data_IF_400990996296
#
_entry.id   IF_400990996296
#
_cell.length_a   1.000
_cell.length_b   1.000
_cell.length_c   1.000
_cell.angle_alpha   90.00
_cell.angle_beta   90.00
_cell.angle_gamma   90.00
#
_symmetry.space_group_name_H-M   'P 1'
#
loop_
_entity.id
_entity.type
_entity.pdbx_description
1 polymer ?
#
# COMPACT_ATOMS: atom_id res chain seq x y z
N UNK A 1 18.35 36.22 -17.67
CA UNK A 1 18.18 35.31 -16.59
C UNK A 1 17.50 33.81 -16.35
N UNK A 2 15.75 34.93 -16.94
CA UNK A 2 14.74 33.73 -16.44
C UNK A 2 14.29 32.61 -17.53
N UNK A 3 15.57 32.50 -18.41
CA UNK A 3 15.30 31.23 -19.46
C UNK A 3 16.09 30.01 -18.63
N UNK A 4 17.45 30.37 -18.13
CA UNK A 4 18.23 29.41 -17.65
C UNK A 4 17.60 28.10 -16.09
N UNK A 5 16.93 29.30 -15.64
CA UNK A 5 16.11 28.84 -14.32
C UNK A 5 14.81 27.98 -14.90
N UNK A 6 14.29 28.38 -16.02
CA UNK A 6 13.65 27.52 -16.26
C UNK A 6 13.37 26.21 -16.72
N UNK A 7 14.78 26.17 -17.53
CA UNK A 7 14.80 25.08 -18.45
C UNK A 7 16.16 24.12 -17.30
N UNK A 8 16.48 24.31 -16.38
CA UNK A 8 16.72 23.74 -15.30
C UNK A 8 16.16 23.10 -14.47
N UNK A 9 15.39 24.15 -13.64
CA UNK A 9 14.44 23.58 -12.34
C UNK A 9 13.23 22.97 -12.99
N UNK A 10 12.44 23.32 -13.84
CA UNK A 10 11.24 22.31 -14.66
C UNK A 10 11.10 20.88 -14.87
N UNK A 11 12.41 20.31 -15.65
CA UNK A 11 12.89 19.21 -15.59
C UNK A 11 13.71 18.64 -14.80
N UNK A 12 14.28 19.39 -13.70
CA UNK A 12 15.53 18.61 -12.96
C UNK A 12 14.81 18.82 -11.72
N UNK A 13 13.98 19.35 -11.18
CA UNK A 13 13.58 20.01 -9.67
C UNK A 13 11.69 19.08 -9.61
N UNK A 14 11.22 19.14 -10.73
CA UNK A 14 9.61 18.38 -10.56
C UNK A 14 9.79 16.93 -11.40
N UNK A 15 10.87 16.77 -12.30
CA UNK A 15 10.90 15.61 -12.88
C UNK A 15 11.50 14.52 -11.90
N UNK A 16 13.11 14.66 -12.30
CA UNK A 16 14.05 13.60 -11.58
C UNK A 16 13.71 13.59 -9.88
N UNK A 17 13.99 14.94 -9.43
CA UNK A 17 13.72 14.68 -7.90
C UNK A 17 13.18 14.21 -7.24
N UNK A 18 11.60 14.05 -7.57
CA UNK A 18 10.62 13.72 -7.21
C UNK A 18 10.76 11.79 -7.58
N UNK A 19 10.76 11.47 -9.19
CA UNK A 19 11.50 10.34 -9.42
C UNK A 19 12.64 9.48 -8.44
N UNK A 20 13.44 10.31 -8.31
CA UNK A 20 14.57 9.24 -7.26
C UNK A 20 14.39 9.70 -5.86
N UNK A 21 13.30 10.24 -5.12
CA UNK A 21 13.01 10.09 -3.95
C UNK A 21 11.97 8.98 -3.84
N UNK A 22 11.23 8.82 -4.85
CA UNK A 22 9.60 7.92 -4.68
C UNK A 22 10.62 6.66 -4.75
N UNK A 23 11.62 6.21 -5.88
CA UNK A 23 12.58 5.11 -5.73
C UNK A 23 13.14 4.70 -4.44
N UNK A 24 14.08 5.46 -4.14
CA UNK A 24 14.43 5.43 -2.95
C UNK A 24 13.89 5.27 -1.97
N UNK A 25 12.84 5.86 -1.42
CA UNK A 25 11.56 5.21 -0.01
C UNK A 25 10.93 3.96 -0.23
N UNK A 26 10.78 3.45 -1.78
CA UNK A 26 9.98 2.92 -1.91
C UNK A 26 11.29 1.71 -1.87
N UNK A 27 12.71 1.57 -2.16
CA UNK A 27 13.43 0.71 -1.82
C UNK A 27 13.57 0.39 -0.41
N UNK A 28 13.77 1.25 0.02
CA UNK A 28 14.08 1.73 1.81
C UNK A 28 12.83 0.76 2.42
N UNK A 29 11.47 0.74 1.90
CA UNK A 29 10.20 0.75 2.55
C UNK A 29 10.49 -1.00 1.95
N UNK A 30 10.95 -1.86 1.06
CA UNK A 30 11.11 -2.63 0.60
C UNK A 30 11.75 -3.44 1.74
N UNK A 31 13.41 -2.61 2.25
CA UNK A 31 14.29 -3.40 2.64
C UNK A 31 14.16 -3.42 3.93
N UNK A 32 13.21 -2.74 4.34
CA UNK A 32 12.67 -2.80 6.14
C UNK A 32 11.78 -3.93 6.31
N UNK A 33 11.05 -4.00 5.33
CA UNK A 33 9.72 -5.22 5.21
C UNK A 33 10.75 -6.38 5.42
N UNK A 34 11.65 -6.67 4.08
CA UNK A 34 11.97 -7.99 4.35
C UNK A 34 13.06 -7.98 5.21
N UNK A 35 13.42 -6.94 6.32
CA UNK A 35 14.54 -6.86 7.55
C UNK A 35 13.41 -7.39 8.87
N UNK A 36 12.49 -6.86 8.91
CA UNK A 36 11.30 -7.07 9.70
C UNK A 36 10.58 -8.44 9.67
N UNK A 37 10.71 -8.99 8.67
CA UNK A 37 10.16 -10.67 8.36
C UNK A 37 11.54 -11.53 9.08
N UNK A 38 12.71 -11.19 9.83
CA UNK A 38 13.53 -12.15 9.89
C UNK A 38 13.52 -12.05 11.83
N UNK A 39 12.38 -11.05 12.35
CA UNK A 39 12.20 -10.93 13.22
C UNK A 39 10.60 -11.37 13.70
N UNK A 40 10.50 -12.08 14.34
CA UNK A 40 9.21 -13.17 15.09
C UNK A 40 7.88 -12.17 15.32
N UNK A 41 7.41 -11.78 13.97
CA UNK A 41 6.18 -11.05 14.08
C UNK A 41 5.26 -11.71 13.92
N UNK A 42 3.76 -12.16 14.04
CA UNK A 42 2.83 -12.90 14.09
C UNK A 42 2.58 -12.76 12.47
N UNK A 43 2.27 -14.24 11.96
CA UNK A 43 2.60 -14.61 10.30
C UNK A 43 0.97 -13.12 9.60
N UNK A 44 0.19 -12.90 10.45
CA UNK A 44 -1.21 -12.35 9.74
C UNK A 44 -0.46 -10.87 9.37
N UNK A 45 -0.03 -10.16 10.55
CA UNK A 45 0.27 -8.95 10.05
C UNK A 45 1.24 -9.12 8.75
N UNK A 46 2.00 -9.88 8.47
CA UNK A 46 3.32 -9.93 7.58
C UNK A 46 2.55 -10.39 6.40
N UNK A 47 1.79 -10.89 6.27
CA UNK A 47 1.15 -10.99 4.69
C UNK A 47 0.69 -9.38 4.34
N UNK A 48 -0.09 -9.05 5.20
CA UNK A 48 -0.84 -7.88 4.84
C UNK A 48 0.43 -6.70 4.49
N UNK A 49 1.37 -6.44 5.18
CA UNK A 49 2.50 -5.44 4.83
C UNK A 49 3.25 -5.20 4.11
N UNK A 50 3.64 -6.59 3.47
CA UNK A 50 4.19 -7.50 2.37
C UNK A 50 3.24 -7.40 0.65
N UNK A 51 2.05 -7.45 0.97
CA UNK A 51 0.81 -6.83 0.36
C UNK A 51 1.03 -5.60 -0.40
N UNK A 52 0.92 -4.69 0.79
CA UNK A 52 0.99 -3.54 0.66
C UNK A 52 2.25 -2.86 -0.29
N UNK A 53 3.45 -3.44 0.47
CA UNK A 53 4.69 -2.74 0.05
C UNK A 53 4.87 -3.65 -1.34
N UNK A 54 4.69 -4.78 -2.00
CA UNK A 54 4.66 -5.23 -3.32
C UNK A 54 3.68 -4.23 -3.79
N UNK A 55 2.65 -4.25 -3.21
CA UNK A 55 1.76 -2.92 -4.46
C UNK A 55 2.04 -1.99 -4.49
N UNK A 56 2.72 -0.96 -3.53
CA UNK A 56 3.58 0.26 -4.00
C UNK A 56 4.68 0.26 -4.80
N UNK A 57 5.55 -0.72 -4.68
CA UNK A 57 6.78 -0.81 -5.52
C UNK A 57 6.67 -1.02 -7.07
N UNK A 58 5.60 -1.65 -7.40
CA UNK A 58 5.13 -2.15 -9.01
C UNK A 58 4.60 -0.49 -9.11
N UNK A 59 4.06 0.15 -8.02
CA UNK A 59 2.97 1.70 -8.73
C UNK A 59 4.21 2.48 -9.12
N UNK A 60 5.08 2.45 -8.18
CA UNK A 60 6.66 3.08 -8.35
C UNK A 60 7.18 2.75 -9.85
N UNK A 61 7.66 1.75 -10.19
CA UNK A 61 7.62 1.04 -11.47
C UNK A 61 6.96 1.71 -12.77
N UNK A 62 5.57 1.21 -12.39
CA UNK A 62 4.52 1.98 -13.32
C UNK A 62 4.66 3.42 -13.72
N UNK A 63 4.86 3.97 -12.23
CA UNK A 63 5.25 5.81 -12.19
C UNK A 63 6.90 6.22 -13.05
N UNK A 64 7.65 5.12 -12.59
CA UNK A 64 8.80 6.02 -13.63
C UNK A 64 8.50 5.70 -15.25
N UNK A 65 8.40 4.23 -15.59
CA UNK A 65 7.75 4.03 -17.08
C UNK A 65 7.44 5.04 -17.55
N UNK A 66 6.19 5.52 -17.41
CA UNK A 66 5.03 5.98 -17.83
C UNK A 66 5.54 7.41 -17.45
N UNK A 67 6.16 8.06 -16.47
CA UNK A 67 7.02 9.61 -16.70
C UNK A 67 7.94 9.69 -17.41
N UNK A 68 8.71 8.84 -17.41
CA UNK A 68 10.10 9.30 -18.17
C UNK A 68 9.87 9.44 -19.51
N UNK A 69 9.03 9.30 -20.53
CA UNK A 69 8.94 9.28 -21.84
C UNK A 69 8.58 10.77 -21.90
N UNK A 70 7.90 11.28 -20.86
CA UNK A 70 7.51 12.43 -21.21
C UNK A 70 8.06 13.78 -20.52
N UNK A 71 8.89 13.34 -19.32
CA UNK A 71 9.87 13.93 -19.21
C UNK A 71 11.14 14.39 -20.24
N UNK A 72 11.23 12.82 -21.02
CA UNK A 72 12.48 13.12 -22.42
C UNK A 72 11.29 14.09 -23.25
N UNK A 73 10.35 14.10 -23.57
CA UNK A 73 9.59 14.95 -24.02
C UNK A 73 9.83 16.63 -24.19
N UNK A 74 10.10 16.78 -22.78
CA UNK A 74 9.65 18.18 -22.33
C UNK A 74 11.47 18.47 -22.20
N UNK A 75 12.08 17.79 -22.26
CA UNK A 75 13.41 18.30 -22.58
C UNK A 75 13.47 18.32 -23.78
N UNK A 76 13.11 17.78 -24.82
CA UNK A 76 13.36 17.84 -26.32
C UNK A 76 12.87 18.89 -26.81
N UNK A 77 12.18 19.54 -26.39
CA UNK A 77 11.14 20.50 -26.91
C UNK A 77 11.47 21.83 -26.44
N UNK A 78 12.35 21.44 -24.99
CA UNK A 78 13.05 22.90 -24.89
C UNK A 78 14.30 23.01 -25.52
N UNK A 79 14.94 21.87 -25.63
CA UNK A 79 16.47 22.22 -26.59
C UNK A 79 16.11 22.74 -27.87
N UNK A 80 15.43 21.78 -28.74
CA UNK A 80 14.99 22.13 -30.00
C UNK A 80 14.46 23.38 -30.32
N UNK A 81 13.96 23.92 -29.51
CA UNK A 81 13.25 25.60 -29.54
C UNK A 81 12.57 25.58 -31.10
N UNK A 82 11.78 24.25 -30.78
CA UNK A 82 10.63 24.39 -32.34
C UNK A 82 9.60 25.74 -32.01
N UNK A 83 9.89 26.25 -33.29
CA UNK A 83 9.07 27.70 -33.32
C UNK A 83 8.34 27.57 -34.62
N UNK A 84 7.03 28.07 -34.50
CA UNK A 84 5.76 27.34 -35.39
C UNK A 84 6.24 28.24 -36.41
N UNK A 85 7.08 29.27 -36.92
CA UNK A 85 7.54 29.95 -37.77
C UNK A 85 8.50 28.88 -38.56
N UNK A 86 9.27 27.95 -38.40
CA UNK A 86 10.25 27.03 -38.91
C UNK A 86 9.68 25.94 -40.08
N UNK A 87 9.00 25.34 -38.89
CA UNK A 87 8.60 23.81 -39.20
C UNK A 87 7.07 23.53 -38.73
N UNK A 88 5.89 24.01 -39.54
CA UNK A 88 4.48 23.57 -38.86
C UNK A 88 4.29 22.35 -38.52
N UNK A 89 4.60 21.16 -39.57
CA UNK A 89 4.31 20.06 -39.41
C UNK A 89 4.98 19.12 -37.89
N UNK A 90 6.08 19.23 -38.16
CA UNK A 90 7.11 19.32 -36.81
C UNK A 90 6.04 19.78 -35.69
N UNK A 91 5.75 20.69 -35.33
CA UNK A 91 4.87 21.50 -34.27
C UNK A 91 4.15 20.64 -34.24
N UNK A 92 3.30 20.39 -35.19
CA UNK A 92 2.10 20.05 -35.15
C UNK A 92 1.70 17.98 -34.35
N UNK A 93 3.13 17.30 -34.96
CA UNK A 93 3.54 16.37 -34.40
C UNK A 93 3.73 16.11 -33.20
N UNK A 94 4.94 17.23 -32.53
CA UNK A 94 4.73 17.11 -30.62
C UNK A 94 3.84 17.72 -30.14
N UNK A 95 2.50 18.54 -30.27
CA UNK A 95 1.64 18.90 -29.50
C UNK A 95 0.70 17.33 -29.78
N UNK A 96 0.46 16.82 -30.69
CA UNK A 96 0.05 15.34 -30.88
C UNK A 96 0.53 14.89 -29.80
N UNK A 97 2.12 14.20 -29.40
CA UNK A 97 2.80 13.35 -29.03
C UNK A 97 2.65 13.64 -27.34
N UNK A 98 2.97 15.28 -26.94
CA UNK A 98 2.80 15.96 -26.02
C UNK A 98 1.20 15.59 -24.99
N UNK A 99 0.04 15.56 -25.99
CA UNK A 99 -1.26 15.36 -25.83
C UNK A 99 -1.60 14.12 -25.29
N UNK A 100 -0.78 13.11 -26.55
CA UNK A 100 -1.34 11.43 -25.40
C UNK A 100 -0.60 11.16 -24.33
N UNK A 101 0.68 11.90 -24.36
CA UNK A 101 1.67 11.30 -23.02
C UNK A 101 1.10 11.93 -21.88
N UNK A 102 0.44 13.39 -22.21
CA UNK A 102 -0.22 14.19 -20.76
C UNK A 102 -1.15 13.09 -20.73
N UNK A 103 -2.31 13.04 -21.39
CA UNK A 103 -3.57 12.22 -20.96
C UNK A 103 -2.97 10.69 -20.36
N UNK A 104 -2.07 9.96 -21.21
CA UNK A 104 -1.65 8.96 -20.24
C UNK A 104 -1.26 8.93 -19.10
N UNK A 105 -0.22 9.99 -18.49
CA UNK A 105 0.25 10.45 -17.31
C UNK A 105 -1.32 10.68 -16.69
N UNK A 106 -2.04 11.47 -16.72
CA UNK A 106 -2.89 11.67 -16.19
C UNK A 106 -4.46 10.47 -15.73
N UNK A 107 -3.98 9.54 -17.03
CA UNK A 107 -4.88 8.26 -16.61
C UNK A 107 -4.03 7.24 -15.67
N UNK A 108 -2.66 7.47 -15.78
CA UNK A 108 -1.77 7.05 -14.50
C UNK A 108 -2.31 7.49 -12.98
N UNK A 109 -2.67 8.67 -12.87
CA UNK A 109 -2.64 9.20 -11.58
C UNK A 109 -4.79 8.66 -10.90
N UNK A 110 -5.33 8.49 -11.90
CA UNK A 110 -6.27 7.91 -11.60
C UNK A 110 -6.48 6.72 -11.28
N UNK A 111 -5.81 6.32 -12.38
CA UNK A 111 -5.81 4.36 -11.51
C UNK A 111 -5.10 4.38 -9.97
N UNK A 112 -3.78 4.84 -10.05
CA UNK A 112 -3.63 5.27 -8.85
C UNK A 112 -4.53 5.12 -7.33
N UNK A 113 -5.66 6.15 -7.54
CA UNK A 113 -6.20 6.15 -6.52
C UNK A 113 -7.28 5.00 -6.63
N UNK A 114 -7.43 4.66 -7.97
CA UNK A 114 -8.49 3.72 -7.74
C UNK A 114 -8.15 2.36 -7.37
N UNK A 115 -6.50 2.37 -7.68
CA UNK A 115 -5.75 0.87 -6.46
C UNK A 115 -5.85 0.94 -5.05
N UNK A 116 -5.66 2.49 -4.66
CA UNK A 116 -5.50 2.67 -3.29
C UNK A 116 -6.85 2.12 -2.55
N UNK A 117 -7.71 2.98 -3.12
CA UNK A 117 -9.31 2.41 -2.74
C UNK A 117 -9.89 0.96 -2.66
N UNK A 118 -9.22 0.17 -3.78
CA UNK A 118 -9.81 -1.60 -3.96
C UNK A 118 -9.04 -2.09 -2.63
N UNK A 119 -7.55 -1.82 -2.75
CA UNK A 119 -6.60 -2.38 -1.28
C UNK A 119 -7.31 -1.58 -0.23
N UNK A 120 -7.14 -0.53 -0.05
CA UNK A 120 -8.26 -0.08 1.59
C UNK A 120 -9.27 -1.03 1.42
N UNK A 121 -10.68 -1.44 0.63
CA UNK A 121 -11.56 -2.02 0.76
C UNK A 121 -11.47 -3.56 0.76
N UNK A 122 -10.42 -3.72 0.26
CA UNK A 122 -10.01 -5.73 0.69
C UNK A 122 -9.38 -5.96 1.97
N UNK A 123 -8.93 -4.95 2.94
CA UNK A 123 -8.30 -4.68 4.16
C UNK A 123 -9.21 -4.48 5.08
N UNK A 124 -10.33 -3.20 4.99
CA UNK A 124 -11.44 -3.04 6.08
C UNK A 124 -12.42 -4.16 5.86
N UNK A 125 -12.42 -4.83 4.96
CA UNK A 125 -13.29 -5.92 4.75
C UNK A 125 -12.96 -7.25 5.54
N UNK A 126 -11.75 -7.52 5.33
CA UNK A 126 -11.01 -8.57 6.16
C UNK A 126 -10.82 -7.65 8.05
N UNK A 127 -10.62 -6.90 8.27
CA UNK A 127 -10.30 -6.67 9.61
C UNK A 127 -12.18 -6.27 9.99
N UNK A 128 -13.11 -6.24 9.29
CA UNK A 128 -14.48 -6.32 10.13
C UNK A 128 -14.84 -7.58 10.11
N UNK A 129 -14.75 -8.34 8.74
CA UNK A 129 -14.72 -10.37 9.26
C UNK A 129 -14.35 -11.02 10.43
N UNK A 130 -13.18 -10.40 10.90
CA UNK A 130 -12.19 -10.94 11.83
C UNK A 130 -12.87 -10.52 13.52
N UNK A 131 -13.15 -9.16 13.33
CA UNK A 131 -14.14 -8.25 14.49
C UNK A 131 -15.53 -9.41 14.61
N UNK A 132 -15.94 -9.72 13.40
CA UNK A 132 -17.01 -9.92 13.09
C UNK A 132 -17.16 -11.92 14.29
N UNK A 133 -16.46 -12.44 13.38
CA UNK A 133 -15.66 -13.04 13.94
C UNK A 133 -14.96 -14.16 15.44
N UNK A 134 -14.62 -13.08 16.08
CA UNK A 134 -14.53 -13.12 17.24
C UNK A 134 -15.65 -12.56 18.27
N UNK A 135 -16.28 -11.62 17.71
CA UNK A 135 -17.36 -11.20 18.51
C UNK A 135 -18.30 -12.64 18.76
N UNK A 136 -18.65 -13.52 17.75
CA UNK A 136 -19.13 -14.52 17.45
C UNK A 136 -18.26 -15.77 18.59
N UNK A 137 -17.53 -15.65 18.64
CA UNK A 137 -16.43 -16.86 19.39
C UNK A 137 -16.58 -16.40 20.99
N UNK A 138 -16.61 -15.22 21.28
CA UNK A 138 -17.11 -15.05 22.74
C UNK A 138 -18.23 -15.30 22.76
N UNK A 139 -19.13 -14.85 22.34
CA UNK A 139 -20.70 -15.28 22.31
C UNK A 139 -20.56 -16.53 22.69
N UNK A 140 -20.41 -17.76 21.77
CA UNK A 140 -20.80 -19.16 21.68
C UNK A 140 -19.65 -19.86 23.00
N UNK A 141 -18.66 -18.90 23.14
CA UNK A 141 -18.04 -19.49 24.94
C UNK A 141 -18.57 -18.94 26.40
N UNK A 142 -19.04 -17.69 25.95
CA UNK A 142 -20.11 -17.18 27.29
C UNK A 142 -20.86 -18.21 27.55
N UNK A 143 -21.94 -18.85 26.69
CA UNK A 143 -22.56 -19.94 26.92
C UNK A 143 -22.47 -21.23 28.11
N UNK A 144 -20.93 -21.95 27.69
CA UNK A 144 -20.19 -22.54 28.58
C UNK A 144 -19.92 -23.03 29.83
N UNK A 145 -19.73 -21.47 30.93
CA UNK A 145 -18.96 -21.53 31.46
C UNK A 145 -20.38 -21.00 32.90
N UNK A 146 -21.24 -21.83 32.81
CA UNK A 146 -22.67 -21.70 33.78
C UNK A 146 -22.40 -23.31 34.07
N UNK A 147 -21.55 -23.71 34.57
CA UNK A 147 -21.21 -25.19 35.24
C UNK A 147 -21.69 -24.76 36.76
N UNK A 148 -23.01 -25.47 36.77
CA UNK A 148 -23.37 -25.36 38.03
C UNK A 148 -22.86 -25.43 39.67
N UNK A 149 -22.89 -24.17 40.41
CA UNK A 149 -21.62 -24.65 42.06
C UNK A 149 -22.42 -25.91 42.75
N UNK A 150 -24.01 -26.32 42.73
CA UNK A 150 -23.94 -26.73 43.88
C UNK A 150 -23.64 -28.32 43.64
N UNK A 151 -23.03 -28.75 43.06
CA UNK A 151 -23.18 -30.63 42.86
C UNK A 151 -21.06 -30.59 43.57
N UNK A 152 -20.78 -29.94 44.50
CA UNK A 152 -19.78 -30.33 45.16
C UNK A 152 -19.73 -30.11 47.10
N UNK A 153 -20.84 -30.57 47.17
CA UNK A 153 -20.85 -30.93 49.01
C UNK A 153 -21.85 -31.98 49.04
N UNK A 154 -21.56 -33.26 49.44
CA UNK A 154 -22.28 -34.68 49.77
C UNK A 154 -21.54 -35.80 49.58
N UNK A 155 -20.69 -35.64 50.66
CA UNK A 155 -19.96 -36.67 51.12
C UNK A 155 -19.34 -36.93 52.45
N UNK A 156 -20.51 -36.86 53.45
CA UNK A 156 -20.01 -37.83 54.98
C UNK A 156 -19.51 -38.52 54.82
N UNK A 157 -18.27 -38.77 55.38
CA UNK A 157 -18.13 -40.42 55.68
C UNK A 157 -19.00 -40.82 56.74
N UNK A 158 -19.40 -41.74 56.88
CA UNK A 158 -20.31 -42.88 57.79
C UNK A 158 -19.20 -43.45 59.04
N UNK A 159 -19.68 -42.94 59.72
CA UNK A 159 -18.84 -43.51 61.40
C UNK A 159 -19.33 -44.91 60.92
N UNK A 160 -18.09 -46.17 61.21
CA UNK A 160 -18.24 -47.28 61.19
C UNK A 160 -16.91 -47.57 62.33
N UNK A 161 -17.65 -48.01 63.77
CA UNK A 161 -16.03 -48.89 64.88
C UNK A 161 -15.83 -48.15 65.59
N UNK A 162 -16.71 -48.23 67.11
CA UNK A 162 -16.23 -48.01 68.13
C UNK A 162 -17.48 -48.92 68.92
N UNK A 163 -16.93 -50.36 68.76
CA UNK A 163 -17.56 -51.20 69.76
C UNK A 163 -16.45 -51.98 70.65
N UNK A 164 -16.07 -52.39 71.67
CA UNK A 164 -15.05 -53.15 72.49
C UNK A 164 -13.99 -52.14 73.12
N UNK A 165 -14.39 -51.79 74.73
CA UNK A 165 -14.54 -52.32 75.20
C UNK A 165 -14.90 -51.77 76.63
#
# INVERSE_FOLDING_TARGET
MANYVSYVYYPVLIGFLPMTIISLLSLLSYQNVRRIIRRRIPVFRRRLDQQLTGMVLIRVIIFVILTLPYTVLRIYTYVAKITPSSNLCAFAIQNLVSSILGTVLNLNYAVSFYMFCVAFRRQVKHALIKKCWRQCKLWCFSGKNQINPDVVMNTRPIDSDEIID
#
